data_IF_350270175590
#
_entry.id   IF_350270175590
#
_cell.length_a   1.000
_cell.length_b   1.000
_cell.length_c   1.000
_cell.angle_alpha   90.00
_cell.angle_beta   90.00
_cell.angle_gamma   90.00
#
_symmetry.space_group_name_H-M   'P 1'
#
loop_
_entity.id
_entity.type
_entity.pdbx_description
1 polymer ?
#
# COMPACT_ATOMS: atom_id res chain seq x y z
N UNK A 1 -15.24 11.23 9.56
CA UNK A 1 -14.55 10.67 7.95
C UNK A 1 -14.48 9.13 8.63
N UNK A 2 -15.34 8.43 9.10
CA UNK A 2 -15.04 6.79 9.70
C UNK A 2 -15.29 6.11 8.27
N UNK A 3 -13.98 6.00 7.18
CA UNK A 3 -14.10 5.29 6.14
C UNK A 3 -13.60 3.93 6.82
N UNK A 4 -14.25 2.53 5.46
CA UNK A 4 -13.80 1.21 6.21
C UNK A 4 -12.39 1.09 6.65
N UNK A 5 -11.61 0.55 7.91
CA UNK A 5 -10.67 0.66 8.04
C UNK A 5 -10.03 -0.68 7.45
N UNK A 6 -8.79 -0.63 6.46
CA UNK A 6 -8.41 -1.56 5.80
C UNK A 6 -7.99 -2.34 6.52
N UNK A 7 -8.23 -4.29 6.17
CA UNK A 7 -8.08 -5.32 7.07
C UNK A 7 -6.98 -5.29 6.61
N UNK A 8 -6.03 -6.07 7.82
CA UNK A 8 -4.80 -6.77 7.70
C UNK A 8 -4.60 -7.78 6.47
N UNK A 9 -5.19 -8.01 5.82
CA UNK A 9 -5.16 -9.13 4.80
C UNK A 9 -4.40 -7.75 3.46
N UNK A 10 -5.80 -6.46 3.15
CA UNK A 10 -5.50 -5.47 2.64
C UNK A 10 -4.04 -4.86 2.93
N UNK A 11 -3.98 -4.38 3.92
CA UNK A 11 -2.58 -4.08 4.82
C UNK A 11 -1.28 -4.64 3.67
N UNK A 12 -1.33 -6.44 4.36
CA UNK A 12 -0.17 -7.71 4.28
C UNK A 12 -0.32 -6.85 2.30
N UNK A 13 -1.50 -7.17 1.39
CA UNK A 13 -0.89 -6.80 -0.10
C UNK A 13 -0.51 -5.62 -0.51
N UNK A 14 -0.60 -4.39 0.16
CA UNK A 14 -0.81 -3.31 -0.15
C UNK A 14 1.10 -3.09 0.40
N UNK A 15 1.26 -3.62 1.15
CA UNK A 15 2.92 -3.09 1.58
C UNK A 15 3.73 -3.82 1.04
N UNK A 16 3.20 -5.23 1.61
CA UNK A 16 4.48 -6.44 0.67
C UNK A 16 4.31 -6.69 -0.47
N UNK A 17 3.23 -6.09 -1.12
CA UNK A 17 3.21 -6.87 -2.84
C UNK A 17 3.24 -5.08 -3.85
N UNK A 18 1.98 -4.78 -3.19
CA UNK A 18 1.93 -3.42 -4.25
C UNK A 18 2.84 -2.59 -4.31
N UNK A 19 3.71 -2.15 -3.02
CA UNK A 19 4.60 -1.60 -2.60
C UNK A 19 5.94 -1.82 -3.07
N UNK A 20 6.04 -2.94 -3.49
CA UNK A 20 7.33 -3.94 -4.10
C UNK A 20 7.23 -3.32 -5.93
N UNK A 21 6.44 -2.64 -6.29
CA UNK A 21 6.29 -2.12 -7.72
C UNK A 21 5.78 -1.15 -7.82
N UNK A 22 5.18 -0.65 -7.10
CA UNK A 22 4.68 0.96 -7.04
C UNK A 22 5.51 2.25 -6.99
N UNK A 23 5.02 3.13 -7.18
CA UNK A 23 5.98 4.98 -7.73
C UNK A 23 6.63 5.14 -6.29
N UNK A 24 6.64 4.27 -4.58
CA UNK A 24 7.37 4.92 -3.66
C UNK A 24 8.32 3.38 -3.32
N UNK A 25 8.65 2.66 -4.34
CA UNK A 25 8.61 1.71 -3.82
C UNK A 25 9.90 1.15 -3.19
N UNK A 26 10.04 0.37 -1.66
CA UNK A 26 11.49 0.49 -1.45
C UNK A 26 11.72 -0.89 -1.16
N UNK A 27 13.55 -0.96 -1.84
CA UNK A 27 14.59 -1.07 -1.74
C UNK A 27 15.13 -1.33 -3.30
N UNK A 28 15.95 -1.67 -3.60
CA UNK A 28 16.97 -1.82 -4.88
C UNK A 28 16.30 -2.24 -6.04
N UNK A 29 16.00 -3.10 -6.12
CA UNK A 29 15.00 -3.71 -7.40
C UNK A 29 14.34 -3.09 -8.14
N UNK A 30 14.99 -1.92 -8.77
CA UNK A 30 15.10 -1.35 -9.93
C UNK A 30 15.07 -2.14 -11.52
N UNK A 31 15.03 -3.17 -11.84
CA UNK A 31 14.97 -4.25 -12.67
C UNK A 31 13.63 -4.18 -13.08
N UNK A 32 12.65 -3.91 -12.56
CA UNK A 32 10.88 -4.04 -13.21
C UNK A 32 10.78 -3.04 -13.19
N UNK A 33 9.81 -2.39 -13.95
CA UNK A 33 9.22 -1.31 -14.49
C UNK A 33 8.16 -0.73 -13.68
N UNK A 34 8.29 0.44 -13.36
CA UNK A 34 7.70 1.13 -12.27
C UNK A 34 6.16 0.91 -12.75
N UNK A 35 5.04 0.66 -11.53
CA UNK A 35 3.55 0.41 -11.96
C UNK A 35 3.24 1.69 -11.26
N UNK A 36 1.95 2.50 -11.66
CA UNK A 36 1.37 3.52 -11.54
C UNK A 36 0.36 2.80 -10.29
N UNK A 37 -0.15 4.51 -9.53
CA UNK A 37 -1.22 3.64 -8.45
C UNK A 37 -2.48 3.04 -9.14
N UNK A 38 -3.09 3.65 -9.92
CA UNK A 38 -4.08 2.91 -10.74
C UNK A 38 -4.08 1.52 -11.19
N UNK A 39 -2.79 1.12 -11.64
CA UNK A 39 -2.29 -0.22 -11.81
C UNK A 39 -2.33 -1.25 -10.50
N UNK A 40 -1.84 -0.40 -9.40
CA UNK A 40 -1.31 -0.95 -7.76
C UNK A 40 -2.99 -1.20 -7.81
N UNK A 41 -4.33 -0.26 -7.97
CA UNK A 41 -5.94 -0.22 -7.35
C UNK A 41 -6.03 -1.27 -8.02
N UNK A 42 -5.89 -1.79 -9.49
CA UNK A 42 -6.18 -3.12 -9.99
C UNK A 42 -5.93 -4.18 -9.75
N UNK A 43 -4.81 -3.86 -9.07
CA UNK A 43 -4.17 -5.33 -8.99
C UNK A 43 -4.31 -5.88 -7.43
N UNK A 44 -5.08 -4.41 -6.43
CA UNK A 44 -5.53 -5.00 -5.41
C UNK A 44 -6.75 -5.19 -5.77
N UNK A 45 -7.56 -4.94 -6.61
CA UNK A 45 -8.83 -5.25 -6.71
C UNK A 45 -9.47 -6.69 -7.39
N UNK A 46 -8.41 -7.32 -7.90
CA UNK A 46 -7.97 -8.46 -8.32
C UNK A 46 -7.79 -9.09 -7.30
N UNK A 47 -6.69 -9.00 -6.08
CA UNK A 47 -6.29 -9.64 -5.22
C UNK A 47 -7.18 -10.11 -4.72
N UNK A 48 -8.15 -8.91 -4.02
CA UNK A 48 -9.10 -9.36 -2.95
C UNK A 48 -10.27 -9.61 -3.19
N UNK A 49 -10.71 -9.66 -4.75
CA UNK A 49 -11.72 -10.93 -5.42
C UNK A 49 -12.96 -10.20 -4.77
N UNK A 50 -13.80 -11.44 -4.30
CA UNK A 50 -14.96 -11.45 -3.65
C UNK A 50 -14.78 -11.00 -2.25
N UNK A 51 -13.33 -10.96 -1.41
CA UNK A 51 -13.92 -10.07 -0.51
C UNK A 51 -13.00 -8.76 -0.12
N UNK A 52 -13.34 -8.38 -1.29
CA UNK A 52 -12.95 -6.97 -1.65
C UNK A 52 -14.50 -5.76 -0.74
N UNK A 53 -13.46 -5.35 0.04
CA UNK A 53 -14.67 -4.26 0.66
C UNK A 53 -14.71 -2.83 0.53
N UNK A 54 -14.15 -2.64 -0.53
CA UNK A 54 -14.26 -1.27 -1.50
C UNK A 54 -13.82 -1.69 -2.74
N UNK A 55 -14.26 -0.52 -3.73
CA UNK A 55 -13.84 -0.10 -4.96
C UNK A 55 -11.95 0.51 -4.79
N UNK A 56 -11.19 -0.02 -5.31
CA UNK A 56 -9.46 0.71 -5.23
C UNK A 56 -9.41 1.67 -6.22
N UNK A 57 -8.75 2.90 -5.81
CA UNK A 57 -8.60 3.74 -6.86
C UNK A 57 -7.48 4.42 -7.05
N UNK A 58 -6.43 4.72 -7.80
CA UNK A 58 -5.25 5.31 -7.34
C UNK A 58 -5.11 6.14 -6.62
N UNK A 59 -6.39 7.25 -6.45
CA UNK A 59 -5.93 8.01 -5.90
C UNK A 59 -5.94 7.36 -4.43
N UNK A 60 -7.02 6.46 -4.09
CA UNK A 60 -7.17 5.80 -2.42
C UNK A 60 -6.23 5.11 -2.53
N UNK A 61 -5.22 4.47 -3.04
CA UNK A 61 -4.23 3.92 -2.84
C UNK A 61 -2.18 4.69 -2.38
N UNK A 62 -3.14 6.22 -3.30
CA UNK A 62 -1.52 7.20 -2.95
C UNK A 62 -2.25 7.99 -1.78
N UNK A 63 -3.40 7.90 -1.01
CA UNK A 63 -3.66 8.53 0.13
C UNK A 63 -3.52 7.89 1.35
N UNK A 64 -3.64 6.41 0.95
CA UNK A 64 -3.43 5.39 1.90
C UNK A 64 -1.87 5.48 2.72
N UNK A 65 -1.00 5.64 1.60
CA UNK A 65 0.69 5.74 1.32
C UNK A 65 0.95 7.15 2.20
N UNK A 66 0.24 8.17 2.02
CA UNK A 66 0.91 9.56 2.13
C UNK A 66 0.25 9.61 3.65
N UNK A 67 -1.02 8.96 4.18
CA UNK A 67 -1.30 8.90 5.62
C UNK A 67 -0.44 8.62 6.45
N UNK A 68 -0.15 7.18 6.00
CA UNK A 68 0.62 6.13 6.84
C UNK A 68 1.94 6.60 7.16
N UNK A 69 2.60 6.93 6.10
CA UNK A 69 3.96 7.58 5.75
C UNK A 69 4.46 9.01 6.04
N UNK A 70 3.72 9.72 5.67
CA UNK A 70 4.00 11.50 5.59
C UNK A 70 3.57 12.38 6.64
N UNK A 71 2.39 11.78 7.13
CA UNK A 71 1.17 12.33 7.99
C UNK A 71 1.79 11.62 9.37
N UNK A 72 2.07 10.27 9.39
CA UNK A 72 1.77 9.34 10.30
C UNK A 72 0.78 9.19 11.25
N UNK A 73 -0.21 9.36 10.27
CA UNK A 73 -1.90 9.06 11.10
C UNK A 73 -1.85 7.06 10.42
N UNK A 74 -1.60 6.46 11.46
CA UNK A 74 -0.84 4.84 10.57
C UNK A 74 -1.97 3.72 11.00
N UNK A 75 -3.00 3.19 9.71
CA UNK A 75 -3.78 2.55 9.88
C UNK A 75 -3.51 1.54 10.74
N UNK A 76 -4.86 1.11 11.64
CA UNK A 76 -4.81 0.18 12.95
C UNK A 76 -3.74 -1.06 11.72
N UNK A 77 -4.30 -1.49 11.57
CA UNK A 77 -3.48 -2.82 11.19
C UNK A 77 -2.04 -2.68 10.29
N UNK A 78 -1.60 -1.25 9.86
CA UNK A 78 -0.41 -1.28 9.12
C UNK A 78 0.71 -1.05 10.11
N UNK A 79 1.19 -1.09 11.35
CA UNK A 79 2.07 -1.03 12.21
C UNK A 79 3.23 -1.75 11.47
N UNK A 80 3.13 -3.50 11.69
CA UNK A 80 4.40 -3.74 11.14
C UNK A 80 4.69 -3.55 9.99
N UNK A 81 3.99 -3.36 8.53
CA UNK A 81 4.19 -3.72 7.66
C UNK A 81 4.37 -2.15 6.97
N UNK A 82 4.00 -0.67 7.50
CA UNK A 82 4.80 0.31 7.79
C UNK A 82 6.70 0.61 7.99
N UNK A 83 6.80 -0.55 9.24
CA UNK A 83 8.02 -0.72 9.96
C UNK A 83 8.76 -1.35 9.20
N UNK A 84 8.62 -2.37 8.37
CA UNK A 84 8.96 -3.06 7.66
C UNK A 84 9.46 -2.48 5.86
N UNK A 85 8.54 -1.66 5.66
CA UNK A 85 8.66 -0.94 4.12
C UNK A 85 9.77 0.70 4.66
N UNK A 86 9.78 1.10 6.02
CA UNK A 86 10.67 2.33 6.62
C UNK A 86 12.17 1.58 6.47
N UNK A 87 12.13 0.34 7.11
CA UNK A 87 13.68 -0.21 7.05
C UNK A 87 14.19 -0.68 5.82
N UNK A 88 12.95 -1.05 4.74
CA UNK A 88 13.70 -1.23 3.51
C UNK A 88 13.82 0.21 2.41
N UNK A 89 13.17 1.24 2.80
CA UNK A 89 13.41 2.78 2.14
C UNK A 89 15.03 3.27 2.71
N UNK A 90 15.13 2.87 4.02
CA UNK A 90 16.30 3.02 4.50
C UNK A 90 16.11 4.82 5.01
N UNK A 91 14.79 4.73 5.68
CA UNK A 91 14.21 5.80 6.09
C UNK A 91 14.25 5.65 7.97
N UNK A 92 14.67 4.83 8.49
CA UNK A 92 14.96 4.30 9.72
C UNK A 92 16.17 3.85 9.88
#
# INVERSE_FOLDING_TARGET
MGGKVWSEKEERYFWRVAMSVGPKRAGVDRAKPERSWNDLAADMQRAMGEDSRREYSGVLMFEHYFQNIETRRRSPNAAQYVREYEIKAGTF
#
